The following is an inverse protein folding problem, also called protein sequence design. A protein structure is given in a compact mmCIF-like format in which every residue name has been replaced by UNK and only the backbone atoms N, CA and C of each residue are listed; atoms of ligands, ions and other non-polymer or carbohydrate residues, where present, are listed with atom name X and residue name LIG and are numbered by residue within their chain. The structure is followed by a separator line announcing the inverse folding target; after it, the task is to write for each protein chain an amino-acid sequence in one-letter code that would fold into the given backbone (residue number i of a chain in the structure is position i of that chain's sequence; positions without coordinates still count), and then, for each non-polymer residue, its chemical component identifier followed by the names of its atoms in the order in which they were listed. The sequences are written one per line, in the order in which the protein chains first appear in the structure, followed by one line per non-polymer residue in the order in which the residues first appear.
data_IF_350917073521
#
_entry.id   IF_350917073521
#
_cell.length_a   1.000
_cell.length_b   1.000
_cell.length_c   1.000
_cell.angle_alpha   90.00
_cell.angle_beta   90.00
_cell.angle_gamma   90.00
#
_symmetry.space_group_name_H-M   'P 1'
#
loop_
_entity.id
_entity.type
_entity.pdbx_description
1 polymer ?
#
# COMPACT_ATOMS: atom_id res chain seq x y z
N UNK A 1 2.04 -15.04 16.58
CA UNK A 1 1.19 -14.44 15.32
C UNK A 1 1.97 -13.06 15.43
N UNK A 2 2.16 -12.66 13.80
CA UNK A 2 2.95 -11.13 13.93
C UNK A 2 1.84 -9.99 13.51
N UNK A 3 1.84 -9.39 13.99
CA UNK A 3 0.74 -8.07 14.19
C UNK A 3 1.67 -7.05 13.21
N UNK A 4 1.06 -6.74 12.09
CA UNK A 4 1.17 -5.81 11.28
C UNK A 4 0.71 -3.99 11.17
N UNK A 5 1.49 -3.05 11.53
CA UNK A 5 1.18 -1.81 11.76
C UNK A 5 1.57 -1.28 10.87
N UNK A 6 0.80 -0.50 9.98
CA UNK A 6 0.80 0.50 8.49
C UNK A 6 1.13 1.76 8.94
N UNK A 7 2.37 1.85 8.84
CA UNK A 7 2.94 3.18 8.83
C UNK A 7 3.59 4.73 8.59
N UNK A 8 3.33 4.38 7.14
CA UNK A 8 3.51 5.03 6.27
C UNK A 8 2.85 4.13 4.95
N UNK A 9 2.47 5.31 3.63
CA UNK A 9 2.55 4.63 2.69
C UNK A 9 2.51 5.96 1.55
N UNK A 10 3.43 5.90 0.77
CA UNK A 10 4.22 6.84 -0.45
C UNK A 10 3.91 6.35 -1.68
N UNK A 11 3.28 7.38 -2.43
CA UNK A 11 2.94 7.06 -3.77
C UNK A 11 3.32 8.00 -4.71
N UNK A 12 4.11 7.25 -5.68
CA UNK A 12 5.09 7.84 -6.55
C UNK A 12 4.14 7.91 -8.17
N UNK A 13 4.08 9.10 -8.48
CA UNK A 13 3.45 8.82 -9.92
C UNK A 13 4.04 9.53 -10.83
N UNK A 14 4.43 8.62 -11.99
CA UNK A 14 5.00 9.71 -13.06
C UNK A 14 4.58 9.51 -14.96
N UNK A 15 4.81 10.25 -15.11
CA UNK A 15 4.24 10.20 -16.58
C UNK A 15 5.22 9.78 -17.65
N UNK A 16 4.78 8.85 -18.42
CA UNK A 16 5.74 8.57 -19.69
C UNK A 16 4.85 8.45 -20.67
N UNK A 17 5.13 9.63 -21.38
CA UNK A 17 4.63 9.93 -22.75
C UNK A 17 2.87 9.91 -22.67
N UNK A 18 1.95 9.25 -23.10
CA UNK A 18 0.81 8.91 -23.07
C UNK A 18 0.07 7.79 -21.29
N UNK A 19 1.19 7.37 -21.03
CA UNK A 19 1.13 5.77 -20.09
C UNK A 19 1.59 6.80 -18.86
N UNK A 20 1.24 6.06 -17.73
CA UNK A 20 1.15 6.54 -16.50
C UNK A 20 1.99 5.52 -15.61
N UNK A 21 3.16 5.15 -14.82
CA UNK A 21 3.80 4.48 -13.84
C UNK A 21 3.26 5.18 -12.13
N UNK A 22 2.77 4.36 -11.49
CA UNK A 22 2.60 4.03 -10.11
C UNK A 22 3.10 3.21 -9.75
N UNK A 23 4.50 3.78 -8.47
CA UNK A 23 4.62 2.73 -7.22
C UNK A 23 4.05 3.30 -5.99
N UNK A 24 3.32 2.01 -5.41
CA UNK A 24 3.01 2.16 -4.15
C UNK A 24 3.97 1.69 -3.01
N UNK A 25 4.60 2.31 -1.79
CA UNK A 25 5.61 1.79 -0.89
C UNK A 25 4.84 1.69 0.25
N UNK A 26 4.59 0.68 0.68
CA UNK A 26 3.61 0.43 2.02
C UNK A 26 4.82 0.12 3.20
N UNK A 27 4.93 1.10 4.22
CA UNK A 27 5.82 0.95 5.33
C UNK A 27 5.26 0.11 6.37
N UNK A 28 5.71 -0.76 7.21
CA UNK A 28 4.59 -1.40 8.40
C UNK A 28 5.66 -1.45 8.99
N UNK A 29 5.62 -1.64 10.99
CA UNK A 29 5.79 -2.12 11.79
C UNK A 29 5.14 -3.70 11.77
N UNK A 30 6.14 -4.91 12.38
CA UNK A 30 5.97 -5.83 12.29
C UNK A 30 6.25 -6.06 13.85
N UNK A 31 5.14 -6.69 14.37
CA UNK A 31 5.63 -7.17 16.06
C UNK A 31 5.49 -8.41 16.08
N UNK A 32 6.59 -9.22 16.72
CA UNK A 32 6.46 -10.29 16.90
C UNK A 32 6.47 -10.62 18.76
N UNK A 33 6.68 -12.26 18.75
CA UNK A 33 6.91 -12.41 20.08
C UNK A 33 8.88 -12.12 20.80
N UNK A 34 9.69 -12.30 19.62
CA UNK A 34 10.94 -11.62 19.72
C UNK A 34 11.20 -10.29 19.60
N UNK A 35 10.08 -9.44 19.28
CA UNK A 35 10.59 -8.08 18.88
C UNK A 35 9.99 -7.37 17.90
N UNK A 36 10.51 -6.29 17.65
CA UNK A 36 9.63 -5.43 16.60
C UNK A 36 10.53 -5.04 15.68
N UNK A 37 10.53 -5.16 14.08
CA UNK A 37 11.20 -4.72 13.25
C UNK A 37 10.10 -3.76 11.91
N UNK A 38 10.92 -2.57 11.58
CA UNK A 38 10.40 -2.32 10.23
C UNK A 38 10.66 -2.60 8.97
N UNK A 39 9.24 -2.91 8.16
CA UNK A 39 9.24 -3.66 6.66
C UNK A 39 8.91 -2.87 6.03
N UNK A 40 9.41 -3.16 4.57
CA UNK A 40 8.59 -2.56 3.50
C UNK A 40 8.18 -3.32 2.30
N UNK A 41 7.18 -2.96 1.82
CA UNK A 41 6.72 -3.73 0.85
C UNK A 41 6.23 -2.73 -0.52
N UNK A 42 6.81 -3.03 -2.04
CA UNK A 42 6.27 -2.33 -3.01
C UNK A 42 5.72 -2.59 -3.97
N UNK A 43 4.66 -2.26 -4.71
CA UNK A 43 4.02 -2.71 -5.52
C UNK A 43 4.31 -1.44 -6.81
N UNK A 44 4.30 -2.35 -8.24
CA UNK A 44 4.48 -1.19 -9.23
C UNK A 44 3.51 -1.46 -10.57
N UNK A 45 3.33 -0.78 -11.03
CA UNK A 45 2.33 -0.44 -11.92
C UNK A 45 2.70 -0.14 -13.11
N UNK A 46 2.68 -0.26 -14.48
CA UNK A 46 3.73 0.19 -15.49
C UNK A 46 2.30 0.64 -16.53
N UNK A 47 2.61 1.50 -17.73
CA UNK A 47 2.04 1.24 -17.97
C UNK A 47 0.64 1.59 -18.33
N UNK A 48 0.01 2.42 -17.35
CA UNK A 48 -1.24 2.70 -17.03
C UNK A 48 -1.91 4.25 -17.90
N UNK A 49 -3.14 3.87 -18.30
CA UNK A 49 -4.06 4.51 -18.76
C UNK A 49 -4.33 5.72 -18.00
N UNK A 50 -4.92 6.79 -18.13
CA UNK A 50 -5.57 7.48 -17.08
C UNK A 50 -6.36 7.34 -16.47
N UNK A 51 -7.28 6.37 -17.14
CA UNK A 51 -8.75 5.93 -16.00
C UNK A 51 -8.23 4.45 -15.57
N UNK A 52 -7.31 3.67 -15.78
CA UNK A 52 -6.71 2.71 -14.52
C UNK A 52 -5.68 3.36 -13.70
N UNK A 53 -5.17 4.41 -13.97
CA UNK A 53 -4.34 5.22 -13.08
C UNK A 53 -5.34 5.64 -11.63
N UNK A 54 -5.96 6.06 -12.48
CA UNK A 54 -7.37 6.67 -11.70
C UNK A 54 -7.98 5.59 -10.53
N UNK A 55 -8.02 4.49 -11.16
CA UNK A 55 -8.67 3.69 -10.38
C UNK A 55 -7.65 3.01 -9.56
N UNK A 56 -6.43 3.12 -9.64
CA UNK A 56 -5.07 2.60 -9.04
C UNK A 56 -5.25 3.35 -7.65
N UNK A 57 -5.54 4.60 -7.77
CA UNK A 57 -5.46 5.80 -6.85
C UNK A 57 -6.35 5.73 -5.74
N UNK A 58 -7.77 5.11 -6.75
CA UNK A 58 -9.21 5.11 -5.90
C UNK A 58 -9.22 4.02 -5.11
N UNK A 59 -8.09 2.95 -5.17
CA UNK A 59 -8.01 1.43 -4.31
C UNK A 59 -7.53 1.88 -3.60
N UNK A 60 -6.16 2.52 -3.88
CA UNK A 60 -5.24 3.09 -2.55
C UNK A 60 -5.81 3.57 -1.80
N UNK A 61 -6.57 4.99 -2.09
CA UNK A 61 -7.30 5.97 -0.82
C UNK A 61 -8.80 5.11 -0.28
N UNK A 62 -9.23 4.30 -0.87
CA UNK A 62 -10.24 4.04 -0.46
C UNK A 62 -10.69 2.64 0.26
N UNK A 63 -9.45 1.72 0.37
CA UNK A 63 -9.41 0.53 1.68
C UNK A 63 -8.78 -0.28 0.60
N UNK A 64 -7.89 -0.65 -0.40
CA UNK A 64 -8.01 -2.03 -0.24
C UNK A 64 -5.80 -2.00 -0.53
N UNK A 65 -5.47 -1.46 0.15
CA UNK A 65 -3.85 -1.68 0.08
C UNK A 65 -3.19 -2.78 -0.25
N UNK A 66 -2.63 -3.13 -1.41
CA UNK A 66 -1.95 -4.12 -1.89
C UNK A 66 -1.01 -4.57 -0.86
N UNK A 67 -1.52 -5.92 0.19
CA UNK A 67 -0.55 -6.30 1.17
C UNK A 67 -1.29 -6.28 2.72
N UNK A 68 -2.49 -5.80 2.68
CA UNK A 68 -3.54 -5.88 3.18
C UNK A 68 -4.76 -7.46 2.94
N UNK A 69 -3.96 -8.53 3.19
CA UNK A 69 -4.78 -9.51 3.53
C UNK A 69 -5.82 -9.25 4.72
N UNK A 70 -6.60 -9.16 4.51
CA UNK A 70 -7.68 -9.29 5.63
C UNK A 70 -7.21 -10.38 7.14
N UNK A 71 -6.54 -9.82 7.54
CA UNK A 71 -6.79 -10.18 9.40
C UNK A 71 -8.15 -9.90 9.43
N UNK A 72 -8.92 -11.34 9.29
CA UNK A 72 -10.13 -11.48 9.93
C UNK A 72 -10.02 -10.46 11.44
N UNK A 73 -11.12 -9.69 11.55
CA UNK A 73 -11.92 -9.21 12.74
C UNK A 73 -10.91 -8.15 13.68
N UNK A 74 -10.79 -6.94 13.50
CA UNK A 74 -10.25 -6.49 14.18
C UNK A 74 -10.06 -4.74 14.03
N UNK A 75 -10.82 -4.11 13.79
CA UNK A 75 -11.44 -2.62 14.38
C UNK A 75 -9.98 -1.42 13.38
N UNK A 76 -10.28 -1.15 12.28
CA UNK A 76 -9.68 0.43 12.59
C UNK A 76 -9.79 0.98 12.57
N UNK A 77 -8.95 2.05 13.38
CA UNK A 77 -8.97 3.19 14.14
C UNK A 77 -8.40 3.73 13.15
N UNK A 78 -9.05 5.01 13.08
CA UNK A 78 -8.34 6.12 12.63
C UNK A 78 -7.94 7.01 13.14
N UNK A 79 -6.56 7.63 13.74
CA UNK A 79 -6.01 8.78 14.70
C UNK A 79 -6.49 10.05 13.80
#
# INVERSE_FOLDING_TARGET
MVSRTITAVDINVRQFGREWLVQVTTTYCESDIGGGRIAEDVARYERLSLTELRQVLEDVSYGSMPGLDYAEEGTLVFN
#
